data_IF_417264174922
#
_entry.id   IF_417264174922
#
_cell.length_a   1.000
_cell.length_b   1.000
_cell.length_c   1.000
_cell.angle_alpha   90.00
_cell.angle_beta   90.00
_cell.angle_gamma   90.00
#
_symmetry.space_group_name_H-M   'P 1'
#
loop_
_entity.id
_entity.type
_entity.pdbx_description
1 polymer ?
#
# COMPACT_ATOMS: atom_id res chain seq x y z
N UNK A 1 18.82 -3.08 -1.90
CA UNK A 1 19.39 -3.03 -2.63
C UNK A 1 20.31 -4.54 -3.01
N UNK A 2 20.47 -4.52 -4.50
CA UNK A 2 21.11 -6.01 -5.02
C UNK A 2 22.64 -5.98 -4.58
N UNK A 3 23.39 -4.93 -4.25
CA UNK A 3 25.06 -5.02 -4.02
C UNK A 3 24.87 -3.72 -3.05
N UNK A 4 24.86 -4.03 -1.80
CA UNK A 4 24.60 -3.39 -0.52
C UNK A 4 26.44 -2.43 -0.29
N UNK A 5 26.77 -1.07 0.22
CA UNK A 5 27.90 -0.55 0.15
C UNK A 5 27.77 0.28 1.56
N UNK A 6 28.45 0.01 2.48
CA UNK A 6 28.80 1.23 3.69
C UNK A 6 27.47 0.99 4.38
N UNK A 7 26.40 1.71 4.94
CA UNK A 7 25.04 1.48 5.69
C UNK A 7 24.10 0.86 5.06
N UNK A 8 24.17 0.63 3.96
CA UNK A 8 22.76 0.28 3.50
C UNK A 8 21.97 -0.95 3.71
N UNK A 9 21.38 -1.04 3.96
CA UNK A 9 20.07 -2.26 4.14
C UNK A 9 20.20 -3.11 2.73
N UNK A 10 20.84 -4.63 2.67
CA UNK A 10 20.44 -5.69 1.86
C UNK A 10 18.92 -5.71 1.60
N UNK A 11 18.47 -5.94 0.51
CA UNK A 11 17.21 -6.51 0.01
C UNK A 11 16.17 -6.95 1.25
N UNK A 12 14.49 -6.92 1.20
CA UNK A 12 13.39 -6.82 1.33
C UNK A 12 12.52 -6.47 2.72
N UNK A 13 12.46 -5.37 2.91
CA UNK A 13 11.40 -4.66 3.18
C UNK A 13 10.03 -5.23 2.73
N UNK A 14 9.54 -5.91 3.05
CA UNK A 14 8.02 -6.40 3.03
C UNK A 14 7.83 -4.80 2.96
N UNK A 15 6.41 -4.84 1.47
CA UNK A 15 6.20 -3.11 1.38
C UNK A 15 5.22 -3.21 2.63
N UNK A 16 4.70 -3.77 3.51
CA UNK A 16 4.36 -3.55 4.70
C UNK A 16 4.60 -4.66 5.72
N UNK A 17 5.08 -3.89 6.96
CA UNK A 17 5.13 -4.56 8.12
C UNK A 17 4.21 -6.31 8.59
N UNK A 18 4.53 -7.16 8.69
CA UNK A 18 4.49 -8.79 8.45
C UNK A 18 2.72 -8.68 9.87
N UNK A 19 2.81 -8.06 10.63
CA UNK A 19 1.40 -7.48 11.63
C UNK A 19 0.40 -7.19 10.82
N UNK A 20 0.68 -6.34 9.73
CA UNK A 20 -0.53 -6.06 8.67
C UNK A 20 -0.53 -7.00 7.44
N UNK A 21 0.12 -7.65 7.00
CA UNK A 21 0.55 -8.14 6.02
C UNK A 21 -0.06 -9.61 5.65
N UNK A 22 -0.11 -10.03 7.00
CA UNK A 22 -0.57 -11.34 7.38
C UNK A 22 -1.77 -11.63 7.46
N UNK A 23 -2.56 -10.62 8.25
CA UNK A 23 -4.03 -10.39 8.57
C UNK A 23 -4.62 -10.32 6.92
N UNK A 24 -4.08 -9.39 6.12
CA UNK A 24 -4.58 -8.70 4.57
C UNK A 24 -4.62 -10.24 3.89
N UNK A 25 -3.48 -10.94 3.86
CA UNK A 25 -3.43 -12.58 3.17
C UNK A 25 -4.27 -13.16 3.35
N UNK A 26 -4.57 -13.34 4.53
CA UNK A 26 -5.50 -14.62 5.17
C UNK A 26 -6.56 -14.65 5.22
N UNK A 27 -7.17 -12.89 4.93
CA UNK A 27 -8.77 -12.28 4.42
C UNK A 27 -8.97 -12.63 2.90
N UNK A 28 -7.91 -12.07 2.53
CA UNK A 28 -7.54 -12.15 0.47
C UNK A 28 -8.16 -13.54 0.00
N UNK A 29 -7.67 -14.72 0.90
CA UNK A 29 -7.39 -16.24 0.95
C UNK A 29 -8.91 -16.60 1.30
N UNK A 30 -9.58 -15.79 2.16
CA UNK A 30 -10.77 -16.60 3.01
C UNK A 30 -12.01 -16.05 1.80
N UNK A 31 -11.82 -14.42 1.53
CA UNK A 31 -12.75 -14.09 0.47
C UNK A 31 -12.25 -14.75 -0.60
N UNK A 32 -11.74 -15.26 -1.11
CA UNK A 32 -11.69 -16.06 -2.79
C UNK A 32 -12.03 -17.49 -2.67
N UNK A 33 -11.75 -18.14 -1.22
CA UNK A 33 -12.26 -19.46 -1.47
C UNK A 33 -14.12 -19.02 -1.13
N UNK A 34 -14.68 -18.02 -0.30
CA UNK A 34 -16.07 -17.26 -0.51
C UNK A 34 -16.51 -17.17 -1.65
N UNK A 35 -15.77 -16.56 -2.73
CA UNK A 35 -15.88 -16.22 -3.82
C UNK A 35 -15.99 -17.38 -4.66
N UNK A 36 -15.72 -18.71 -4.66
CA UNK A 36 -15.47 -19.79 -5.50
C UNK A 36 -16.54 -20.62 -4.84
N UNK A 37 -17.22 -20.38 -3.95
CA UNK A 37 -18.38 -20.94 -3.05
C UNK A 37 -19.35 -20.65 -3.68
N UNK A 38 -19.95 -19.14 -3.79
CA UNK A 38 -20.98 -18.43 -3.96
C UNK A 38 -21.23 -18.52 -5.64
N UNK A 39 -19.97 -18.43 -6.56
CA UNK A 39 -20.29 -18.88 -7.71
C UNK A 39 -20.52 -20.81 -7.87
N UNK A 40 -21.36 -21.29 -8.46
CA UNK A 40 -21.50 -22.34 -8.69
C UNK A 40 -22.33 -22.77 -9.91
N UNK A 41 -21.09 -23.98 -11.06
CA UNK A 41 -22.00 -24.08 -11.93
C UNK A 41 -22.98 -25.27 -12.03
N UNK A 42 -24.31 -25.08 -12.34
CA UNK A 42 -24.89 -26.33 -12.42
C UNK A 42 -24.86 -26.87 -13.95
N UNK A 43 -25.25 -27.97 -14.13
CA UNK A 43 -25.63 -28.32 -15.65
C UNK A 43 -27.20 -28.89 -15.58
N UNK A 44 -27.79 -28.77 -16.33
CA UNK A 44 -29.07 -29.31 -16.47
C UNK A 44 -29.29 -30.16 -17.73
N UNK A 45 -29.39 -31.12 -17.67
CA UNK A 45 -29.90 -31.85 -18.70
C UNK A 45 -31.17 -31.98 -19.47
N UNK A 46 -31.69 -31.35 -20.96
CA UNK A 46 -32.61 -31.45 -21.48
C UNK A 46 -33.08 -32.11 -22.22
N UNK A 47 -34.27 -33.13 -21.94
CA UNK A 47 -34.91 -34.28 -22.62
C UNK A 47 -35.53 -33.21 -23.71
N UNK A 48 -35.00 -33.89 -25.12
CA UNK A 48 -36.26 -32.76 -26.28
C UNK A 48 -36.63 -34.56 -26.93
N UNK A 49 -38.32 -34.45 -26.85
CA UNK A 49 -39.03 -35.64 -27.16
C UNK A 49 -38.33 -36.02 -28.78
N UNK A 50 -37.56 -35.56 -29.21
CA UNK A 50 -36.61 -36.01 -30.63
C UNK A 50 -35.61 -37.20 -29.88
N UNK A 51 -35.40 -37.44 -28.87
CA UNK A 51 -33.83 -37.91 -28.23
C UNK A 51 -33.29 -37.41 -28.58
N UNK A 52 -33.01 -36.13 -28.53
CA UNK A 52 -31.83 -35.75 -28.44
C UNK A 52 -31.58 -35.18 -26.98
N UNK A 53 -30.23 -35.08 -26.63
CA UNK A 53 -29.50 -34.87 -25.13
C UNK A 53 -29.14 -33.19 -25.35
N UNK A 54 -29.68 -32.03 -24.75
CA UNK A 54 -29.26 -30.90 -24.80
C UNK A 54 -28.99 -30.68 -23.06
N UNK A 55 -27.36 -30.81 -22.69
CA UNK A 55 -26.68 -29.51 -21.66
C UNK A 55 -26.33 -28.40 -21.82
N UNK A 56 -27.55 -28.09 -21.27
CA UNK A 56 -27.29 -26.45 -20.37
C UNK A 56 -26.52 -26.55 -19.28
N UNK A 57 -25.17 -25.70 -19.41
CA UNK A 57 -24.67 -25.13 -18.13
C UNK A 57 -24.98 -23.47 -17.69
N UNK A 58 -25.35 -23.27 -16.63
CA UNK A 58 -25.75 -22.29 -16.33
C UNK A 58 -24.45 -22.07 -14.88
N UNK A 59 -24.22 -20.38 -15.32
CA UNK A 59 -23.84 -20.06 -13.86
C UNK A 59 -24.87 -19.49 -12.60
N UNK A 60 -24.83 -20.18 -11.57
CA UNK A 60 -25.57 -19.98 -10.74
C UNK A 60 -25.19 -19.60 -9.51
N UNK A 61 -25.54 -18.45 -8.45
CA UNK A 61 -24.85 -17.49 -7.35
C UNK A 61 -26.01 -18.10 -6.41
N UNK A 62 -25.28 -18.10 -5.12
CA UNK A 62 -26.05 -18.76 -4.12
C UNK A 62 -26.28 -17.31 -3.31
N UNK A 63 -27.41 -17.12 -2.95
CA UNK A 63 -28.01 -15.49 -3.09
C UNK A 63 -27.48 -15.25 -0.74
N UNK A 64 -27.18 -16.40 -0.20
CA UNK A 64 -26.99 -16.94 0.75
C UNK A 64 -25.22 -16.35 0.95
N UNK A 65 -24.91 -17.12 0.29
CA UNK A 65 -23.17 -17.14 0.60
C UNK A 65 -22.82 -15.78 -0.22
N UNK A 66 -23.19 -14.91 -1.72
CA UNK A 66 -23.13 -13.87 -2.04
C UNK A 66 -23.68 -12.59 -0.78
N UNK A 67 -24.64 -12.85 0.15
CA UNK A 67 -24.86 -11.97 0.96
C UNK A 67 -23.43 -11.96 2.11
N UNK A 68 -23.35 -12.83 2.57
CA UNK A 68 -22.35 -13.23 3.40
C UNK A 68 -20.80 -12.65 2.58
N UNK A 69 -20.39 -13.17 1.44
CA UNK A 69 -19.66 -12.33 0.93
C UNK A 69 -18.94 -10.82 1.22
N UNK A 70 -20.80 -10.29 0.70
CA UNK A 70 -20.44 -8.87 0.85
C UNK A 70 -20.73 -8.11 2.22
N UNK A 71 -21.26 -9.29 3.18
CA UNK A 71 -20.91 -8.27 4.61
C UNK A 71 -19.12 -8.29 4.95
N UNK A 72 -18.71 -9.62 4.57
CA UNK A 72 -16.90 -9.71 4.98
C UNK A 72 -16.23 -8.83 4.35
N UNK A 73 -16.61 -8.56 2.63
CA UNK A 73 -16.16 -7.15 2.41
C UNK A 73 -16.50 -6.09 2.96
N UNK A 74 -17.27 -5.88 2.85
CA UNK A 74 -17.68 -4.22 3.76
C UNK A 74 -17.06 -4.67 4.90
N UNK A 75 -16.90 -5.31 6.25
CA UNK A 75 -15.85 -5.63 7.21
C UNK A 75 -14.37 -4.99 7.19
N UNK A 76 -14.34 -6.07 6.29
CA UNK A 76 -13.08 -5.69 5.65
C UNK A 76 -12.17 -3.91 5.08
N UNK A 77 -13.22 -3.13 4.15
CA UNK A 77 -13.27 -2.18 4.01
C UNK A 77 -13.19 -0.86 5.21
N UNK A 78 -14.08 -1.24 5.80
CA UNK A 78 -14.33 -0.42 7.15
C UNK A 78 -13.18 -0.82 8.35
N UNK A 79 -12.21 -1.79 8.25
CA UNK A 79 -11.39 -1.81 9.32
C UNK A 79 -10.19 -1.49 8.32
N UNK A 80 -10.28 -1.43 7.13
CA UNK A 80 -8.89 -1.16 6.19
C UNK A 80 -9.12 0.91 6.70
N UNK A 81 -10.04 1.23 6.31
CA UNK A 81 -10.48 2.30 6.16
C UNK A 81 -9.96 3.35 8.10
N UNK A 82 -10.44 2.08 8.58
CA UNK A 82 -10.02 2.40 10.73
C UNK A 82 -8.58 2.75 10.70
N UNK A 83 -8.02 1.49 9.91
CA UNK A 83 -6.11 1.75 9.96
C UNK A 83 -5.65 2.66 9.40
N UNK A 84 -6.14 2.68 8.12
CA UNK A 84 -5.48 3.96 7.06
C UNK A 84 -5.87 5.20 7.78
N UNK A 85 -7.09 5.38 7.94
CA UNK A 85 -7.27 7.23 8.80
C UNK A 85 -5.93 7.18 10.13
N UNK A 86 -5.62 5.85 10.96
CA UNK A 86 -4.87 5.90 11.84
C UNK A 86 -3.21 6.95 10.99
N UNK A 87 -3.36 8.09 11.74
CA UNK A 87 -2.07 8.90 11.36
C UNK A 87 -0.64 7.86 11.67
N UNK A 88 -0.03 8.03 10.40
CA UNK A 88 1.62 7.53 10.23
C UNK A 88 2.46 7.98 11.42
N UNK A 89 2.48 7.98 12.46
CA UNK A 89 3.20 8.22 12.97
C UNK A 89 5.02 8.78 12.12
N UNK A 90 5.27 7.55 11.19
CA UNK A 90 6.06 7.65 9.99
C UNK A 90 7.04 9.58 9.64
N UNK A 91 8.28 9.87 10.15
CA UNK A 91 8.69 10.84 9.45
C UNK A 91 8.85 10.53 7.56
N UNK A 92 7.13 10.43 7.04
CA UNK A 92 7.38 10.35 5.41
C UNK A 92 7.25 11.96 5.26
N UNK A 93 7.63 12.64 3.81
CA UNK A 93 7.04 13.47 3.48
C UNK A 93 5.41 14.10 3.51
N UNK A 94 4.82 14.88 3.53
CA UNK A 94 3.41 14.79 2.96
C UNK A 94 2.95 14.58 2.37
N UNK A 95 3.43 14.18 1.37
CA UNK A 95 3.13 14.05 0.05
C UNK A 95 3.87 12.83 -1.10
N UNK A 96 4.21 11.87 -0.01
CA UNK A 96 5.54 10.71 -0.84
C UNK A 96 4.70 9.68 -1.52
N UNK A 97 3.26 10.48 -2.06
CA UNK A 97 2.92 9.39 -3.77
C UNK A 97 3.12 10.54 -4.72
N UNK A 98 3.94 12.04 -4.40
CA UNK A 98 4.44 13.15 -5.35
C UNK A 98 5.55 12.63 -6.08
N UNK A 99 5.91 12.17 -7.25
CA UNK A 99 7.05 12.58 -7.83
C UNK A 99 7.99 13.51 -7.30
N UNK A 100 7.25 14.70 -7.49
CA UNK A 100 8.54 16.26 -7.73
C UNK A 100 8.60 16.01 -6.11
N UNK A 101 7.91 15.61 -5.06
CA UNK A 101 8.26 15.86 -4.09
C UNK A 101 9.30 14.72 -3.34
N UNK A 102 9.28 13.45 -3.62
CA UNK A 102 9.88 12.75 -3.19
C UNK A 102 11.41 13.17 -3.75
N UNK A 103 11.59 13.60 -5.32
CA UNK A 103 13.04 13.84 -5.71
C UNK A 103 13.25 15.16 -5.21
N UNK A 104 12.29 15.80 -4.75
CA UNK A 104 12.61 17.20 -4.08
C UNK A 104 13.56 17.05 -2.85
N UNK A 105 13.05 15.65 -2.41
CA UNK A 105 13.69 15.28 -1.00
C UNK A 105 14.96 14.29 -1.20
N UNK A 106 15.01 14.21 -2.48
CA UNK A 106 16.18 13.26 -2.85
C UNK A 106 17.74 14.27 -3.19
N UNK A 107 17.15 15.36 -3.20
CA UNK A 107 18.49 16.23 -3.16
C UNK A 107 19.11 16.37 -2.17
N UNK A 108 20.19 16.33 -1.45
CA UNK A 108 20.68 16.73 -0.07
C UNK A 108 21.80 17.98 -0.54
N UNK A 109 21.81 18.65 0.73
CA UNK A 109 22.62 19.62 0.70
C UNK A 109 24.15 19.47 0.11
N UNK A 110 24.56 19.85 -0.96
CA UNK A 110 26.15 20.09 -1.25
C UNK A 110 27.33 19.31 -0.31
N UNK A 111 27.02 20.18 0.86
CA UNK A 111 28.30 19.37 2.15
C UNK A 111 28.08 18.30 2.62
N UNK A 112 26.76 17.51 1.97
CA UNK A 112 27.03 16.31 2.17
C UNK A 112 27.63 15.05 1.31
N UNK A 113 28.88 14.33 2.06
CA UNK A 113 29.13 13.48 0.65
C UNK A 113 28.98 11.75 0.84
N UNK A 114 27.82 11.39 -0.28
CA UNK A 114 27.58 10.18 -0.16
C UNK A 114 26.47 9.62 0.64
N UNK A 115 25.59 10.36 0.57
CA UNK A 115 24.38 10.17 2.08
C UNK A 115 23.64 9.06 1.09
N UNK A 116 23.66 8.26 0.22
CA UNK A 116 23.07 7.14 0.05
C UNK A 116 23.49 5.90 0.59
N UNK A 117 24.97 6.22 1.05
CA UNK A 117 25.66 4.76 1.81
C UNK A 117 25.57 4.97 3.34
N UNK A 118 24.79 6.16 3.94
CA UNK A 118 24.49 6.63 5.19
C UNK A 118 23.23 6.32 6.11
N UNK A 119 23.06 6.18 6.96
CA UNK A 119 21.78 6.31 7.64
C UNK A 119 20.88 7.64 7.22
N UNK A 120 20.09 7.79 6.92
CA UNK A 120 19.25 8.90 6.25
C UNK A 120 17.93 9.07 6.79
N UNK A 121 17.57 10.05 7.53
CA UNK A 121 16.66 10.04 7.81
C UNK A 121 15.82 11.74 7.04
N UNK A 122 13.88 11.49 7.43
CA UNK A 122 13.73 13.08 6.11
C UNK A 122 13.23 13.64 7.19
N UNK A 123 13.75 14.85 7.21
CA UNK A 123 12.99 16.27 8.03
C UNK A 123 13.46 17.85 7.69
N UNK A 124 13.47 18.51 7.90
CA UNK A 124 13.92 19.94 7.32
C UNK A 124 15.77 20.36 8.08
N UNK A 125 16.43 20.82 6.72
CA UNK A 125 17.62 20.80 7.31
C UNK A 125 18.04 22.56 7.07
N UNK A 126 19.06 23.02 8.05
CA UNK A 126 18.95 24.54 8.54
C UNK A 126 17.96 25.30 8.56
N UNK A 127 18.01 26.69 8.62
CA UNK A 127 17.12 27.63 8.82
C UNK A 127 16.50 27.90 7.26
N UNK A 128 15.62 29.02 7.79
CA UNK A 128 15.27 29.57 6.34
C UNK A 128 16.26 30.12 5.52
N UNK A 129 16.02 29.82 4.15
CA UNK A 129 16.80 30.83 2.97
C UNK A 129 16.64 32.23 3.19
N UNK A 130 17.32 32.94 2.27
CA UNK A 130 17.31 34.50 2.57
C UNK A 130 15.71 35.16 1.88
N UNK A 131 15.15 33.69 1.16
CA UNK A 131 13.87 34.16 0.92
C UNK A 131 12.79 33.75 1.59
N UNK A 132 13.50 33.07 2.72
CA UNK A 132 12.12 32.68 3.48
C UNK A 132 11.72 30.94 3.62
N UNK A 133 12.03 30.32 2.52
CA UNK A 133 11.86 28.97 2.35
C UNK A 133 13.06 28.01 3.12
N UNK A 134 12.22 27.26 3.53
CA UNK A 134 13.05 25.71 4.35
C UNK A 134 13.29 24.97 2.90
N UNK A 135 14.62 23.87 3.20
CA UNK A 135 14.29 22.78 2.85
C UNK A 135 14.32 21.39 3.52
N UNK A 136 13.56 20.35 2.63
CA UNK A 136 13.19 19.22 3.37
C UNK A 136 13.91 18.44 2.49
N UNK A 137 14.62 17.23 3.06
CA UNK A 137 15.66 16.09 1.98
C UNK A 137 15.89 15.01 2.77
N UNK A 138 16.26 14.18 2.31
CA UNK A 138 16.40 12.96 2.85
C UNK A 138 18.43 13.27 3.29
N UNK A 139 18.84 13.09 4.39
CA UNK A 139 20.14 13.24 4.75
C UNK A 139 20.07 12.70 6.43
N UNK A 140 21.85 12.38 6.10
CA UNK A 140 22.35 11.60 7.53
C UNK A 140 22.67 13.21 8.40
N UNK A 141 22.25 14.15 8.22
CA UNK A 141 22.72 15.33 9.33
C UNK A 141 21.44 15.41 10.06
N UNK A 142 21.65 16.22 11.36
CA UNK A 142 20.55 16.14 12.43
C UNK A 142 19.62 17.02 11.62
N UNK A 143 18.16 16.62 11.53
CA UNK A 143 16.87 17.01 10.66
C UNK A 143 15.88 17.33 11.80
N UNK A 144 15.33 18.59 11.88
CA UNK A 144 13.82 18.84 12.41
C UNK A 144 13.01 18.44 11.98
N UNK A 145 11.55 18.28 12.74
CA UNK A 145 10.26 18.29 11.78
C UNK A 145 10.07 18.93 11.18
N UNK A 146 9.06 19.20 10.25
CA UNK A 146 9.08 20.31 9.52
C UNK A 146 7.63 21.55 10.32
N UNK A 147 7.76 22.51 10.46
CA UNK A 147 6.82 23.37 11.04
C UNK A 147 5.53 23.72 10.25
N UNK A 148 4.32 23.84 10.57
CA UNK A 148 3.23 24.05 9.97
C UNK A 148 3.25 25.28 9.52
N UNK A 149 3.50 25.68 8.82
CA UNK A 149 2.66 27.29 7.89
C UNK A 149 3.89 27.97 7.23
N UNK A 150 5.33 27.44 7.37
CA UNK A 150 6.50 27.93 6.36
C UNK A 150 6.30 27.10 4.91
N UNK A 151 6.80 27.83 3.71
CA UNK A 151 6.54 26.88 2.83
C UNK A 151 8.24 26.62 2.72
N UNK A 152 7.98 25.08 2.32
CA UNK A 152 9.22 24.12 1.76
C UNK A 152 9.43 24.11 0.01
N UNK A 153 10.51 24.13 -0.43
CA UNK A 153 11.06 23.83 -1.36
C UNK A 153 12.27 23.08 -1.64
#
# INVERSE_FOLDING_TARGET
VSKPMGLQRETYFLQLPYRYAVPLILVSVALHWLLSQALYSQQTDLHAGSGHFYVLSMCRFSSARVLILLIVALVLLMFLGFVGSRPMQERLPPAASCSLVISAACHPPRTEVDPHMKKVRWGAIGGFDAEGFGHCCLTGEPVTKPEVGPRYR
#
